data_IF_015457658088
#
_entry.id   IF_015457658088
#
_cell.length_a   1.000
_cell.length_b   1.000
_cell.length_c   1.000
_cell.angle_alpha   90.00
_cell.angle_beta   90.00
_cell.angle_gamma   90.00
#
_symmetry.space_group_name_H-M   'P 1'
#
loop_
_entity.id
_entity.type
_entity.pdbx_description
1 polymer ?
#
# COMPACT_ATOMS: atom_id res chain seq x y z
N UNK A 1 -2.30 -4.51 -2.02
CA UNK A 1 -1.21 -3.64 -2.92
C UNK A 1 0.58 -4.82 -3.39
N UNK A 2 1.10 -5.17 -2.17
CA UNK A 2 2.20 -5.71 -2.48
C UNK A 2 2.40 -6.94 -3.65
N UNK A 3 1.50 -7.81 -3.78
CA UNK A 3 0.93 -8.45 -4.82
C UNK A 3 1.16 -8.24 -6.37
N UNK A 4 0.68 -6.71 -5.78
CA UNK A 4 0.26 -6.18 -7.40
C UNK A 4 0.91 -5.17 -7.60
N UNK A 5 2.18 -4.82 -6.84
CA UNK A 5 3.33 -3.44 -6.91
C UNK A 5 4.78 -4.20 -7.43
N UNK A 6 4.31 -5.63 -7.90
CA UNK A 6 5.18 -5.82 -8.60
C UNK A 6 5.34 -5.52 -9.99
N UNK A 7 4.15 -4.96 -10.67
CA UNK A 7 4.18 -4.79 -11.91
C UNK A 7 4.80 -4.07 -12.74
N UNK A 8 5.16 -4.01 -13.88
CA UNK A 8 6.35 -3.33 -14.86
C UNK A 8 5.27 -3.49 -16.33
N UNK A 9 4.76 -1.76 -16.53
CA UNK A 9 4.38 -1.87 -17.86
C UNK A 9 5.19 -1.83 -19.12
N UNK A 10 6.83 -1.69 -18.33
CA UNK A 10 7.92 -2.35 -19.73
C UNK A 10 7.84 -3.30 -20.35
N UNK A 11 7.49 -4.43 -19.33
CA UNK A 11 8.17 -6.21 -19.69
C UNK A 11 6.91 -6.51 -19.21
N UNK A 12 5.49 -6.04 -18.94
CA UNK A 12 4.47 -6.69 -18.39
C UNK A 12 4.80 -7.73 -17.71
N UNK A 13 5.28 -8.03 -16.54
CA UNK A 13 5.74 -8.67 -15.21
C UNK A 13 5.40 -8.12 -14.38
N UNK A 14 4.76 -9.15 -13.30
CA UNK A 14 4.11 -9.36 -11.99
C UNK A 14 3.29 -8.51 -11.90
N UNK A 15 2.44 -8.22 -10.74
CA UNK A 15 1.00 -7.60 -10.74
C UNK A 15 -0.13 -8.69 -10.43
N UNK A 16 -1.02 -8.41 -10.53
CA UNK A 16 -2.29 -9.04 -9.72
C UNK A 16 -2.19 -10.58 -10.23
N UNK A 17 -1.94 -10.80 -10.75
CA UNK A 17 -1.87 -12.35 -11.82
C UNK A 17 -0.88 -12.86 -11.48
N UNK A 18 -1.27 -14.56 -10.92
CA UNK A 18 -0.01 -15.44 -10.26
C UNK A 18 -0.10 -15.61 -9.12
N UNK A 19 -0.16 -14.34 -8.07
CA UNK A 19 0.11 -14.97 -6.64
C UNK A 19 1.19 -15.14 -6.40
N UNK A 20 2.33 -14.61 -7.41
CA UNK A 20 3.64 -15.24 -7.01
C UNK A 20 4.51 -15.15 -6.04
N UNK A 21 3.55 -14.19 -4.75
CA UNK A 21 4.21 -14.28 -3.76
C UNK A 21 3.88 -15.46 -2.90
N UNK A 22 3.69 -16.66 -3.58
CA UNK A 22 3.54 -18.09 -2.73
C UNK A 22 4.96 -18.65 -3.03
N UNK A 23 5.03 -17.92 -3.56
CA UNK A 23 6.96 -18.21 -4.38
C UNK A 23 8.26 -17.51 -3.79
N UNK A 24 9.21 -18.62 -3.59
CA UNK A 24 10.62 -17.73 -3.54
C UNK A 24 11.12 -17.63 -5.57
N UNK A 25 11.51 -16.36 -5.33
CA UNK A 25 12.48 -15.23 -4.63
C UNK A 25 11.32 -14.27 -3.61
N UNK A 26 10.12 -13.93 -4.46
CA UNK A 26 9.47 -12.77 -4.11
C UNK A 26 8.71 -13.01 -2.83
N UNK A 27 8.79 -14.51 -2.44
CA UNK A 27 7.81 -14.80 -0.89
C UNK A 27 9.01 -13.99 0.46
N UNK A 28 10.07 -13.76 0.29
CA UNK A 28 11.30 -13.38 0.68
C UNK A 28 12.04 -12.50 0.51
N UNK A 29 11.38 -11.21 -0.29
CA UNK A 29 11.60 -9.97 -0.58
C UNK A 29 11.52 -9.20 0.53
N UNK A 30 12.71 -9.06 1.00
CA UNK A 30 12.55 -8.04 2.13
C UNK A 30 11.54 -6.94 2.63
N UNK A 31 11.05 -6.53 1.31
CA UNK A 31 9.61 -5.93 1.36
C UNK A 31 8.41 -6.27 1.45
N UNK A 32 8.45 -7.74 1.69
CA UNK A 32 7.33 -8.75 1.72
C UNK A 32 6.97 -9.00 3.37
N UNK A 33 8.53 -8.49 3.88
CA UNK A 33 7.95 -9.34 5.51
C UNK A 33 6.72 -9.11 6.32
N UNK A 34 6.40 -9.85 6.92
CA UNK A 34 5.53 -10.26 7.52
C UNK A 34 3.84 -10.41 6.65
N UNK A 35 4.22 -10.53 5.67
CA UNK A 35 3.18 -11.01 4.81
C UNK A 35 2.68 -12.31 4.38
N UNK A 36 3.36 -13.29 5.06
CA UNK A 36 3.18 -14.58 5.52
C UNK A 36 1.89 -14.71 6.33
N UNK A 37 1.46 -13.78 7.22
CA UNK A 37 0.77 -13.90 8.04
C UNK A 37 -0.76 -13.49 7.31
N UNK A 38 -0.77 -12.62 6.60
CA UNK A 38 -1.76 -11.94 5.87
C UNK A 38 -2.29 -13.60 5.34
N UNK A 39 -1.18 -14.14 4.45
CA UNK A 39 -1.30 -15.64 3.18
C UNK A 39 -1.75 -16.51 3.87
N UNK A 40 -1.40 -16.92 5.19
CA UNK A 40 -1.57 -17.69 6.01
C UNK A 40 -3.10 -17.73 6.49
N UNK A 41 -3.55 -16.33 6.77
CA UNK A 41 -4.74 -15.91 7.23
C UNK A 41 -6.31 -16.33 6.58
N UNK A 42 -5.99 -16.37 5.64
CA UNK A 42 -6.38 -16.42 3.67
C UNK A 42 -6.61 -17.86 3.86
N UNK A 43 -5.66 -18.97 3.91
CA UNK A 43 -5.81 -20.07 3.78
C UNK A 43 -6.86 -21.36 4.18
N UNK A 44 -7.88 -21.09 5.29
CA UNK A 44 -9.16 -21.57 5.55
C UNK A 44 -9.96 -21.04 4.52
N UNK A 45 -9.84 -19.80 4.28
CA UNK A 45 -10.87 -19.39 3.10
C UNK A 45 -10.41 -19.88 1.98
N UNK A 46 -9.44 -20.55 1.44
CA UNK A 46 -9.09 -20.84 0.25
C UNK A 46 -9.43 -22.06 0.16
N UNK A 47 -9.41 -22.77 1.38
CA UNK A 47 -10.15 -24.49 1.65
C UNK A 47 -11.47 -24.52 1.35
N UNK A 48 -12.21 -23.71 1.79
CA UNK A 48 -13.32 -23.13 2.06
C UNK A 48 -14.03 -23.49 0.03
N UNK A 49 -13.13 -22.22 -0.37
CA UNK A 49 -13.40 -22.01 -1.69
C UNK A 49 -12.53 -22.33 -2.34
N UNK A 50 -12.30 -23.91 -3.35
CA UNK A 50 -10.98 -24.27 -3.38
C UNK A 50 -11.15 -23.20 -4.52
N UNK A 51 -12.57 -23.34 -6.00
CA UNK A 51 -12.37 -22.65 -7.44
C UNK A 51 -11.63 -21.58 -7.03
N UNK A 52 -11.69 -20.36 -6.52
CA UNK A 52 -11.04 -19.51 -6.03
C UNK A 52 -9.67 -19.52 -6.29
N UNK A 53 -9.02 -18.19 -7.32
CA UNK A 53 -7.31 -18.87 -7.15
C UNK A 53 -6.74 -17.48 -6.11
N UNK A 54 -6.12 -18.25 -5.67
CA UNK A 54 -5.13 -17.32 -4.81
C UNK A 54 -5.21 -15.77 -4.79
N UNK A 55 -5.18 -15.27 -6.50
CA UNK A 55 -5.37 -13.93 -6.54
C UNK A 55 -6.22 -13.03 -6.45
N UNK A 56 -7.50 -13.68 -7.05
CA UNK A 56 -8.36 -13.12 -6.95
C UNK A 56 -8.99 -12.94 -5.12
N UNK A 57 -8.82 -14.35 -4.37
CA UNK A 57 -8.56 -14.03 -2.80
C UNK A 57 -7.94 -12.97 -2.70
N UNK A 58 -6.80 -12.82 -2.65
CA UNK A 58 -6.11 -11.82 -2.38
C UNK A 58 -6.44 -10.17 -2.36
N UNK A 59 -7.10 -10.24 -4.08
CA UNK A 59 -7.59 -8.73 -4.48
C UNK A 59 -8.89 -8.38 -3.71
N UNK A 60 -9.69 -9.60 -3.58
CA UNK A 60 -11.28 -9.36 -3.15
C UNK A 60 -10.79 -9.14 -1.62
N UNK A 61 -10.08 -10.08 -0.84
CA UNK A 61 -9.66 -9.82 0.38
C UNK A 61 -9.34 -8.24 1.03
N UNK A 62 -8.90 -8.05 0.00
CA UNK A 62 -7.71 -6.22 0.10
C UNK A 62 -9.89 -5.42 -0.25
N UNK A 63 -10.36 -6.03 -0.97
CA UNK A 63 -11.53 -5.11 -1.86
C UNK A 63 -12.43 -4.94 0.13
N UNK A 64 -12.68 -5.87 0.45
CA UNK A 64 -13.70 -6.38 1.54
C UNK A 64 -13.00 -5.62 2.45
N UNK A 65 -11.67 -5.75 3.04
CA UNK A 65 -11.20 -4.94 4.04
C UNK A 65 -11.35 -3.51 4.04
N UNK A 66 -11.17 -2.92 2.52
CA UNK A 66 -11.57 -1.40 2.85
C UNK A 66 -12.52 -1.02 3.00
N UNK A 67 -13.54 -2.02 2.46
CA UNK A 67 -15.53 -1.71 2.72
C UNK A 67 -15.59 -1.90 4.39
N UNK A 68 -15.37 -3.08 4.69
CA UNK A 68 -15.71 -3.48 6.31
C UNK A 68 -14.67 -2.15 7.24
N UNK A 69 -13.70 -1.84 6.87
CA UNK A 69 -13.62 -0.25 7.45
C UNK A 69 -13.85 0.69 7.22
N UNK A 70 -15.01 0.81 6.70
CA UNK A 70 -15.84 2.51 6.46
C UNK A 70 -15.16 3.26 5.15
N UNK A 71 -14.58 2.15 4.34
CA UNK A 71 -13.57 2.85 3.17
C UNK A 71 -15.17 2.89 1.83
N UNK A 72 -14.41 3.20 1.00
CA UNK A 72 -15.29 3.26 -0.39
C UNK A 72 -15.13 1.56 -0.82
N UNK A 73 -16.84 1.64 -1.60
CA UNK A 73 -16.64 0.83 -2.32
C UNK A 73 -15.98 0.39 -3.38
N UNK A 74 -15.37 -0.85 -3.92
CA UNK A 74 -14.39 -0.96 -4.83
C UNK A 74 -15.09 -1.73 -5.98
N UNK A 75 -15.23 -1.72 -7.24
CA UNK A 75 -15.32 -2.53 -8.20
C UNK A 75 -14.54 -3.82 -8.33
N UNK A 76 -14.83 -4.74 -8.37
CA UNK A 76 -13.57 -5.49 -8.25
C UNK A 76 -14.41 -6.83 -9.30
N UNK A 77 -13.33 -7.57 -10.21
CA UNK A 77 -13.91 -8.63 -10.84
C UNK A 77 -13.07 -9.68 -10.83
N UNK A 78 -13.71 -10.75 -10.96
CA UNK A 78 -12.45 -12.12 -10.65
C UNK A 78 -11.80 -12.61 -12.03
N UNK A 79 -11.46 -13.59 -11.98
CA UNK A 79 -10.66 -14.21 -13.57
C UNK A 79 -9.06 -14.60 -13.67
N UNK A 80 -8.44 -13.80 -12.18
CA UNK A 80 -6.91 -13.89 -12.09
C UNK A 80 -6.71 -15.55 -12.13
N UNK A 81 -5.38 -15.24 -12.59
CA UNK A 81 -4.86 -17.15 -13.06
C UNK A 81 -3.41 -17.16 -11.89
N UNK A 82 -3.67 -18.29 -11.32
CA UNK A 82 -2.39 -18.55 -10.74
C UNK A 82 -0.91 -19.26 -10.78
N UNK A 83 0.03 -18.32 -10.72
CA UNK A 83 1.21 -18.93 -10.80
C UNK A 83 1.39 -20.01 -10.60
N UNK A 84 1.92 -20.61 -11.65
CA UNK A 84 2.70 -22.83 -11.06
C UNK A 84 3.37 -22.69 -10.73
N UNK A 85 4.36 -21.59 -10.91
CA UNK A 85 5.85 -22.51 -10.35
C UNK A 85 6.54 -20.82 -10.08
N UNK A 86 7.74 -20.71 -9.25
CA UNK A 86 8.81 -19.97 -8.91
C UNK A 86 8.64 -19.32 -10.21
N UNK A 87 9.14 -19.61 -11.34
CA UNK A 87 9.75 -19.25 -12.40
C UNK A 87 8.86 -17.75 -12.99
N UNK A 88 7.77 -18.19 -12.42
CA UNK A 88 6.78 -16.87 -12.89
C UNK A 88 7.07 -15.54 -11.99
N UNK A 89 7.74 -15.55 -10.96
CA UNK A 89 7.98 -14.43 -9.59
C UNK A 89 8.98 -13.52 -10.92
N UNK A 90 8.44 -11.98 -10.27
CA UNK A 90 8.54 -10.91 -11.03
C UNK A 90 10.44 -10.94 -10.37
N UNK A 91 11.27 -9.93 -10.87
CA UNK A 91 12.74 -9.50 -9.73
C UNK A 91 12.02 -8.69 -8.91
N UNK A 92 12.98 -9.07 -7.74
CA UNK A 92 12.88 -8.66 -6.37
C UNK A 92 13.58 -7.12 -6.49
N UNK A 93 12.64 -6.08 -5.50
CA UNK A 93 12.97 -4.93 -5.23
C UNK A 93 12.51 -3.62 -6.30
N UNK A 94 11.40 -4.58 -6.55
CA UNK A 94 10.32 -3.84 -7.17
C UNK A 94 9.56 -2.29 -6.46
N UNK A 95 9.47 -2.85 -5.20
CA UNK A 95 8.22 -2.48 -4.38
C UNK A 95 9.27 -0.82 -3.79
N UNK A 96 8.23 0.33 -3.21
CA UNK A 96 8.78 1.42 -3.34
C UNK A 96 9.69 0.74 -1.74
N UNK A 97 10.43 1.91 -1.26
CA UNK A 97 11.27 2.17 -0.07
C UNK A 97 11.39 3.45 0.71
N UNK A 98 10.91 3.18 1.97
CA UNK A 98 10.07 4.33 2.93
C UNK A 98 10.75 5.29 2.77
N UNK A 99 12.31 5.34 2.81
CA UNK A 99 13.43 6.18 3.20
C UNK A 99 13.57 7.10 1.96
N UNK A 100 13.22 7.24 0.96
CA UNK A 100 13.68 8.12 -0.34
C UNK A 100 12.58 9.02 -0.78
N UNK A 101 12.20 9.76 -1.55
CA UNK A 101 11.97 10.87 -2.28
C UNK A 101 10.50 10.83 -2.76
N UNK A 102 10.14 12.00 -3.21
CA UNK A 102 9.23 11.74 -4.33
C UNK A 102 8.97 11.59 -5.64
N UNK A 103 10.71 11.85 -6.36
CA UNK A 103 11.02 10.93 -7.21
C UNK A 103 11.13 9.27 -7.25
N UNK A 104 11.58 8.69 -6.16
CA UNK A 104 11.20 7.58 -6.01
C UNK A 104 10.03 7.22 -6.37
N UNK A 105 9.06 7.50 -5.73
CA UNK A 105 7.89 7.37 -5.55
C UNK A 105 7.36 7.44 -7.00
N UNK A 106 7.58 8.39 -7.57
CA UNK A 106 7.19 8.36 -9.26
C UNK A 106 7.62 6.95 -9.98
N UNK A 107 9.06 7.28 -9.86
CA UNK A 107 9.78 6.34 -10.49
C UNK A 107 9.28 4.60 -10.35
N UNK A 108 8.60 3.82 -9.16
CA UNK A 108 7.90 2.82 -8.47
C UNK A 108 6.93 2.67 -9.06
N UNK A 109 6.12 4.19 -9.57
CA UNK A 109 4.37 3.70 -9.49
C UNK A 109 4.81 4.20 -11.07
N UNK A 110 5.18 5.14 -11.58
CA UNK A 110 5.29 5.34 -13.15
C UNK A 110 5.52 4.10 -13.57
N UNK A 111 6.55 2.92 -13.55
CA UNK A 111 6.80 1.92 -13.94
C UNK A 111 5.79 0.99 -13.55
N UNK A 112 4.54 0.96 -13.01
CA UNK A 112 3.21 0.29 -12.44
C UNK A 112 2.14 0.88 -13.79
N UNK A 113 2.31 2.02 -14.52
CA UNK A 113 1.46 2.79 -15.08
C UNK A 113 0.72 4.04 -14.35
N UNK A 114 1.21 3.94 -13.19
CA UNK A 114 -0.08 5.33 -12.09
C UNK A 114 0.82 6.71 -12.50
N UNK A 115 -0.17 7.20 -12.15
CA UNK A 115 0.36 9.04 -12.27
C UNK A 115 0.33 9.28 -10.96
N UNK A 116 0.64 10.67 -10.81
CA UNK A 116 0.60 11.50 -9.19
C UNK A 116 -0.38 11.46 -8.56
N UNK A 117 -1.41 12.08 -9.18
CA UNK A 117 -2.81 11.56 -7.79
C UNK A 117 -3.33 10.22 -7.99
N UNK A 118 -2.80 8.96 -8.73
CA UNK A 118 -3.22 7.72 -8.27
C UNK A 118 -2.00 7.80 -7.58
N UNK A 119 -0.94 7.94 -7.16
CA UNK A 119 0.45 7.82 -6.00
C UNK A 119 -0.19 8.22 -4.94
N UNK A 120 -0.55 9.85 -4.59
CA UNK A 120 -0.93 10.41 -3.64
C UNK A 120 -2.54 9.27 -3.03
N UNK A 121 -3.42 9.44 -4.06
CA UNK A 121 -4.35 8.62 -3.26
C UNK A 121 -3.93 7.47 -2.65
N UNK A 122 -3.47 6.70 -3.09
CA UNK A 122 -2.78 5.14 -2.57
C UNK A 122 -2.59 5.13 -1.44
N UNK A 123 -1.44 6.24 -1.34
CA UNK A 123 -0.26 6.59 -0.14
C UNK A 123 -1.08 6.64 1.18
N UNK A 124 -2.52 6.80 0.53
CA UNK A 124 -3.93 7.67 1.90
C UNK A 124 -4.30 6.15 2.39
N UNK A 125 -3.93 4.86 2.01
CA UNK A 125 -4.09 3.49 3.01
C UNK A 125 -3.62 3.61 3.62
N UNK A 126 -2.45 4.25 4.18
CA UNK A 126 -1.36 4.40 5.18
C UNK A 126 -2.57 5.18 6.61
N UNK A 127 -3.49 5.49 6.44
CA UNK A 127 -4.85 5.62 7.54
C UNK A 127 -4.73 4.10 8.22
N UNK A 128 -4.78 3.19 7.49
CA UNK A 128 -4.69 1.83 8.17
C UNK A 128 -3.60 1.56 8.89
N UNK A 129 -3.88 0.45 9.35
CA UNK A 129 -2.38 -0.46 10.30
C UNK A 129 -1.11 0.79 10.82
N UNK A 130 -0.36 0.29 11.19
CA UNK A 130 1.13 0.67 11.88
C UNK A 130 1.90 0.23 10.96
N UNK A 131 3.58 0.91 10.99
CA UNK A 131 4.89 0.05 11.13
C UNK A 131 4.86 -0.59 12.30
N UNK A 132 6.27 -1.99 11.78
CA UNK A 132 6.50 -3.23 12.53
C UNK A 132 8.11 -3.00 12.59
N UNK A 133 8.55 -2.53 14.02
CA UNK A 133 10.26 -2.73 13.77
C UNK A 133 10.62 -4.20 13.41
N UNK A 134 9.91 -5.12 13.57
CA UNK A 134 10.41 -6.66 12.81
C UNK A 134 10.31 -6.53 11.94
N UNK A 135 9.93 -6.18 11.02
CA UNK A 135 9.62 -6.43 9.59
C UNK A 135 10.09 -5.53 8.45
N UNK A 136 10.01 -3.89 8.84
CA UNK A 136 10.13 -2.93 8.65
C UNK A 136 11.55 -2.14 8.51
N UNK A 137 11.31 -2.17 10.29
CA UNK A 137 12.61 -1.19 11.22
C UNK A 137 11.82 0.03 11.36
N UNK A 138 10.87 0.20 10.92
CA UNK A 138 9.48 1.76 11.28
C UNK A 138 8.73 0.83 12.27
N UNK A 139 8.39 2.25 12.93
CA UNK A 139 7.40 1.47 14.33
C UNK A 139 6.49 2.97 14.39
N UNK A 140 5.11 2.48 14.67
CA UNK A 140 4.11 3.33 14.95
C UNK A 140 3.14 3.41 13.74
N UNK A 141 2.22 3.66 14.12
CA UNK A 141 0.69 4.12 13.34
C UNK A 141 0.90 5.07 13.06
N UNK A 142 0.30 5.52 11.71
CA UNK A 142 -0.11 7.03 11.39
C UNK A 142 -1.39 7.79 12.02
N UNK A 143 -2.11 7.17 12.64
CA UNK A 143 -3.60 7.44 12.89
C UNK A 143 -3.64 6.90 14.46
N UNK A 144 -4.69 7.30 15.27
CA UNK A 144 -5.00 6.83 16.44
C UNK A 144 -6.38 5.86 16.42
N UNK A 145 -7.07 5.83 14.91
CA UNK A 145 -8.34 4.82 14.61
C UNK A 145 -7.43 3.99 13.17
N UNK A 146 -6.39 3.26 13.39
CA UNK A 146 -5.56 2.30 12.72
C UNK A 146 -6.85 1.07 11.85
N UNK A 147 -7.77 1.32 11.89
CA UNK A 147 -8.97 0.35 11.64
C UNK A 147 -10.12 0.62 11.23
N UNK A 148 -10.05 1.99 10.62
CA UNK A 148 -11.25 2.94 9.99
C UNK A 148 -10.65 3.19 8.93
N UNK A 149 -11.35 3.43 7.94
CA UNK A 149 -10.83 4.04 6.66
C UNK A 149 -11.43 5.32 6.45
N UNK A 150 -10.52 6.53 6.38
CA UNK A 150 -11.21 7.95 6.48
C UNK A 150 -9.35 8.72 5.63
N UNK A 151 -10.03 10.04 5.94
CA UNK A 151 -9.28 10.86 5.28
C UNK A 151 -8.04 11.35 6.47
N UNK A 152 -7.88 10.67 7.29
CA UNK A 152 -7.26 11.30 8.54
C UNK A 152 -5.92 11.19 8.45
N UNK A 153 -5.11 10.72 7.81
CA UNK A 153 -4.11 10.38 7.16
C UNK A 153 -3.41 11.41 6.64
N UNK A 154 -4.54 12.35 5.47
CA UNK A 154 -3.80 13.36 5.41
C UNK A 154 -4.05 14.56 5.47
N UNK A 155 -5.16 14.97 7.24
CA UNK A 155 -5.23 15.79 8.07
C UNK A 155 -4.20 15.83 8.93
N UNK A 156 -3.65 15.09 9.26
CA UNK A 156 -2.19 14.55 9.99
C UNK A 156 -0.73 15.14 9.08
N UNK A 157 -1.10 15.09 8.10
CA UNK A 157 0.40 15.56 7.58
C UNK A 157 0.61 17.15 7.36
N UNK A 158 -1.06 17.66 7.37
CA UNK A 158 -0.95 19.31 7.44
C UNK A 158 -1.52 19.86 8.94
N UNK A 159 -2.00 19.28 9.71
CA UNK A 159 -2.07 19.80 11.24
C UNK A 159 -1.25 19.49 12.10
N UNK A 160 -0.56 18.65 12.00
CA UNK A 160 0.69 18.08 12.74
C UNK A 160 1.80 18.79 13.02
N UNK A 161 2.77 19.39 13.85
CA UNK A 161 3.87 19.71 13.90
C UNK A 161 5.12 18.26 13.95
N UNK A 162 5.40 17.80 13.05
CA UNK A 162 6.20 16.62 12.92
C UNK A 162 8.03 17.14 12.88
N UNK A 163 8.14 16.27 14.20
CA UNK A 163 9.78 16.17 14.35
C UNK A 163 10.33 14.90 13.79
N UNK A 164 11.89 15.15 13.80
CA UNK A 164 12.81 13.97 13.34
C UNK A 164 12.52 13.07 15.31
N UNK A 165 11.81 11.59 15.06
CA UNK A 165 12.25 10.42 15.99
C UNK A 165 13.90 10.00 16.31
N UNK A 166 14.19 10.36 17.74
CA UNK A 166 15.31 10.29 18.17
C UNK A 166 15.39 9.06 18.42
N UNK A 167 15.44 7.96 17.94
CA UNK A 167 15.46 6.40 18.24
C UNK A 167 16.61 5.30 17.35
N UNK A 168 16.38 4.25 17.38
CA UNK A 168 16.99 3.14 16.93
C UNK A 168 17.69 2.38 16.19
N UNK A 169 15.93 3.06 15.18
CA UNK A 169 16.03 2.72 13.94
C UNK A 169 15.83 3.46 12.35
N UNK A 170 15.40 3.50 11.90
CA UNK A 170 15.79 4.16 10.69
C UNK A 170 14.86 5.85 10.89
N UNK A 171 15.56 6.78 9.54
CA UNK A 171 14.96 7.97 9.50
C UNK A 171 13.48 7.92 9.92
N UNK A 172 12.69 8.43 10.57
CA UNK A 172 10.96 8.46 10.57
C UNK A 172 10.57 9.76 11.61
N UNK A 173 9.64 10.19 11.56
CA UNK A 173 9.01 11.03 12.21
C UNK A 173 8.23 11.04 13.51
N UNK A 174 8.08 11.86 14.24
CA UNK A 174 6.72 11.84 15.47
C UNK A 174 6.15 12.92 15.44
N UNK A 175 5.00 12.57 16.05
CA UNK A 175 4.15 14.40 16.35
C UNK A 175 4.31 14.34 17.85
N UNK A 176 4.27 15.77 18.38
CA UNK A 176 4.44 16.62 19.46
C UNK A 176 4.29 15.17 21.28
N UNK A 177 2.49 14.12 20.53
CA UNK A 177 2.52 13.22 21.64
C UNK A 177 3.57 12.01 21.69
N UNK A 178 4.53 11.82 21.18
CA UNK A 178 4.81 10.93 20.63
C UNK A 178 4.39 9.31 20.50
N UNK A 179 3.09 9.51 19.82
CA UNK A 179 1.91 8.13 19.65
C UNK A 179 1.53 7.93 18.54
N UNK A 180 2.44 8.82 17.09
CA UNK A 180 2.13 8.79 15.57
C UNK A 180 3.57 9.01 14.98
N UNK A 181 3.29 8.47 13.57
CA UNK A 181 4.49 8.70 13.21
C UNK A 181 3.88 8.70 11.33
N UNK A 182 5.29 9.45 11.03
CA UNK A 182 5.51 9.33 9.53
C UNK A 182 6.55 8.88 8.93
N UNK A 183 6.60 7.94 7.51
CA UNK A 183 7.40 7.80 7.29
C UNK A 183 8.11 9.22 6.20
N UNK A 184 9.59 8.87 5.66
CA UNK A 184 10.52 10.28 5.07
C UNK A 184 9.23 10.16 3.45
N UNK A 185 9.16 8.96 2.97
CA UNK A 185 8.21 9.60 2.24
C UNK A 185 6.69 9.72 2.00
N UNK A 186 6.05 9.61 3.41
CA UNK A 186 4.61 10.71 3.63
C UNK A 186 4.90 11.89 3.85
N UNK A 187 5.75 12.39 4.32
CA UNK A 187 6.19 13.49 3.94
C UNK A 187 6.53 14.09 2.71
N UNK A 188 6.96 13.42 1.48
CA UNK A 188 7.03 14.34 0.41
C UNK A 188 5.76 14.41 -0.05
N UNK A 189 4.38 14.04 0.69
CA UNK A 189 3.54 14.20 -0.01
C UNK A 189 3.09 15.49 0.28
N UNK A 190 3.47 16.27 1.17
CA UNK A 190 3.33 17.77 1.30
C UNK A 190 4.50 18.66 1.26
N UNK A 191 5.95 18.12 0.62
CA UNK A 191 6.83 18.72 0.48
C UNK A 191 7.48 19.08 -0.98
N UNK A 192 6.69 17.64 -2.11
CA UNK A 192 6.52 17.50 -3.54
C UNK A 192 5.43 18.91 -3.93
N UNK A 193 5.51 19.83 -4.51
CA UNK A 193 4.69 20.71 -4.76
C UNK A 193 3.42 20.23 -5.75
N UNK A 194 3.31 19.02 -6.67
CA UNK A 194 2.42 18.58 -6.81
C UNK A 194 1.83 17.83 -6.18
N UNK A 195 2.05 16.87 -5.00
CA UNK A 195 1.68 15.94 -4.47
C UNK A 195 0.91 16.92 -3.31
N UNK A 196 1.83 18.15 -3.21
CA UNK A 196 0.99 18.81 -2.02
C UNK A 196 -0.26 19.24 -2.83
N UNK A 197 -0.26 19.78 -4.05
CA UNK A 197 -1.51 20.49 -4.38
C UNK A 197 -2.94 19.26 -4.09
N UNK A 198 -2.84 18.08 -4.67
CA UNK A 198 -3.33 16.50 -4.65
C UNK A 198 -3.79 16.41 -3.24
N UNK A 199 -2.50 16.07 -2.14
CA UNK A 199 -2.92 15.55 -0.84
C UNK A 199 -3.47 16.98 -0.25
N UNK A 200 -3.72 17.77 -0.16
CA UNK A 200 -4.50 18.97 0.17
C UNK A 200 -6.07 19.02 -0.19
N UNK A 201 -6.30 18.76 -1.33
CA UNK A 201 -7.94 18.40 -1.34
C UNK A 201 -7.90 17.38 -0.84
N UNK A 202 -7.43 16.15 -0.50
CA UNK A 202 -7.93 15.19 0.10
C UNK A 202 -7.93 15.31 1.79
N UNK A 203 -7.18 15.83 2.11
CA UNK A 203 -7.27 16.15 3.36
C UNK A 203 -8.68 17.36 3.49
N UNK A 204 -9.03 18.07 2.84
CA UNK A 204 -10.37 18.96 2.78
C UNK A 204 -11.23 18.35 2.39
N UNK A 205 -11.42 17.21 1.87
CA UNK A 205 -12.36 16.57 1.36
C UNK A 205 -12.33 15.33 0.77
N UNK A 206 -12.83 14.02 1.93
CA UNK A 206 -12.79 13.05 2.38
C UNK A 206 -13.65 12.21 0.95
N UNK A 207 -14.47 12.65 0.72
CA UNK A 207 -15.42 12.32 -0.84
C UNK A 207 -14.77 12.36 -1.84
N UNK A 208 -13.77 13.20 -2.07
CA UNK A 208 -12.82 13.15 -3.56
C UNK A 208 -11.77 12.43 -3.10
N UNK A 209 -11.13 12.03 -1.81
CA UNK A 209 -10.07 10.96 -1.79
C UNK A 209 -10.76 9.38 -1.76
N UNK A 210 -12.30 9.28 -1.43
CA UNK A 210 -13.02 7.90 -1.59
C UNK A 210 -13.03 7.77 -2.94
N UNK A 211 -13.55 8.88 -3.68
CA UNK A 211 -13.68 8.69 -4.86
C UNK A 211 -12.27 7.93 -6.20
N UNK A 212 -11.46 9.10 -5.69
CA UNK A 212 -9.91 8.23 -6.55
C UNK A 212 -8.97 7.46 -5.91
N UNK A 213 -9.08 7.39 -4.81
CA UNK A 213 -8.45 6.16 -4.14
C UNK A 213 -9.19 4.82 -4.54
N UNK A 214 -10.69 4.82 -4.65
CA UNK A 214 -11.35 3.78 -5.02
C UNK A 214 -11.03 3.47 -6.41
N UNK A 215 -11.17 4.31 -7.71
CA UNK A 215 -9.97 4.00 -8.95
C UNK A 215 -8.95 3.65 -9.06
N UNK A 216 -7.95 4.57 -8.44
CA UNK A 216 -6.71 4.28 -8.14
C UNK A 216 -6.33 2.43 -8.03
N UNK A 217 -7.09 2.31 -6.89
CA UNK A 217 -7.27 0.61 -6.29
C UNK A 217 -7.74 -0.16 -7.03
N UNK A 218 -8.38 -0.13 -7.63
CA UNK A 218 -9.59 -0.58 -8.78
C UNK A 218 -7.91 -1.05 -9.79
N UNK A 219 -7.52 0.47 -9.97
CA UNK A 219 -6.56 0.36 -11.73
C UNK A 219 -5.19 -0.62 -11.20
N UNK A 220 -5.23 -0.67 -9.48
CA UNK A 220 -4.08 -1.43 -9.20
C UNK A 220 -4.22 -3.12 -9.38
N UNK A 221 -5.01 -3.40 -8.43
CA UNK A 221 -5.50 -4.68 -8.05
C UNK A 221 -6.13 -5.50 -10.01
N UNK A 222 -6.08 -4.92 -11.17
CA UNK A 222 -6.31 -5.09 -12.32
C UNK A 222 -4.89 -4.90 -13.40
N UNK A 223 -3.88 -4.56 -12.71
CA UNK A 223 -2.39 -4.57 -13.28
C UNK A 223 -2.03 -5.72 -13.54
#
# INVERSE_FOLDING_TARGET
>A
WHSSGTYSVFDQKGGSCGATMRFRPESQDPANAGLDVARNFLEPIKAKFPKISYSDLWTLAGCVAIEEMGGPKIDWRPGRIDAKCKHCCPPVGRLPDASRNADHLRAVFYRMGMSDKEIVALSGAHVLGRCHADRSGYDGPWVRSPTTFSNEYFKKLYDTQWTIREWKGPLQYENPEKDLMMLPTDLELIRDPIFAEISKVYAEDEKAFFKDFSAAFKKLIEL
#
